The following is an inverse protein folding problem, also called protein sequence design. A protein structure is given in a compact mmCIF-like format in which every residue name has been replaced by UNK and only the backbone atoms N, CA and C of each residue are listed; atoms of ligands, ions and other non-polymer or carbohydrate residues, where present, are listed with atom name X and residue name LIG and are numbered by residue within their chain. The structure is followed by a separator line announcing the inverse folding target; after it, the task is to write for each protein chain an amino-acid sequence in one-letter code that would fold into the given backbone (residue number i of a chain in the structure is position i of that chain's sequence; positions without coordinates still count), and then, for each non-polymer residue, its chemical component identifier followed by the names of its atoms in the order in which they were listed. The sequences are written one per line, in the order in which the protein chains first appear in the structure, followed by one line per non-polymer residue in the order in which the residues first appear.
data_IF_293982259046
#
_entry.id   IF_293982259046
#
_cell.length_a   1.000
_cell.length_b   1.000
_cell.length_c   1.000
_cell.angle_alpha   90.00
_cell.angle_beta   90.00
_cell.angle_gamma   90.00
#
_symmetry.space_group_name_H-M   'P 1'
#
loop_
_entity.id
_entity.type
_entity.pdbx_description
1 polymer ?
2 polymer ?
3 non-polymer ?
4 water ?
#
# COMPACT_ATOMS: atom_id res chain seq x y z
N UNK A 3 10.42 -4.91 -21.68
CA UNK A 3 9.32 -4.03 -22.24
C UNK A 3 8.25 -3.74 -21.18
N UNK A 4 8.31 -2.53 -20.64
CA UNK A 4 7.31 -2.06 -19.68
C UNK A 4 5.98 -1.83 -20.42
N UNK A 5 4.88 -2.24 -19.81
CA UNK A 5 3.56 -1.94 -20.32
C UNK A 5 3.13 -0.60 -19.80
N UNK A 6 2.18 0.06 -20.47
CA UNK A 6 1.62 1.28 -19.87
C UNK A 6 0.84 1.02 -18.58
N UNK A 7 0.29 -0.19 -18.42
CA UNK A 7 -0.41 -0.48 -17.13
C UNK A 7 0.59 -0.55 -15.97
N UNK A 8 1.74 -1.15 -16.23
CA UNK A 8 2.81 -1.17 -15.22
C UNK A 8 3.23 0.24 -14.81
N UNK A 9 3.43 1.07 -15.81
CA UNK A 9 3.82 2.45 -15.62
C UNK A 9 2.76 3.19 -14.84
N UNK A 10 1.51 2.99 -15.19
CA UNK A 10 0.39 3.59 -14.46
C UNK A 10 0.41 3.16 -13.01
N UNK A 11 0.68 1.88 -12.75
CA UNK A 11 0.79 1.41 -11.35
C UNK A 11 1.92 2.09 -10.60
N UNK A 12 3.08 2.25 -11.24
CA UNK A 12 4.19 2.94 -10.58
C UNK A 12 3.81 4.39 -10.25
N UNK A 13 3.18 5.05 -11.22
CA UNK A 13 2.74 6.42 -11.07
C UNK A 13 1.77 6.56 -9.92
N UNK A 14 0.80 5.66 -9.81
CA UNK A 14 -0.19 5.76 -8.73
C UNK A 14 0.50 5.63 -7.40
N UNK A 15 1.41 4.67 -7.31
CA UNK A 15 2.17 4.42 -6.07
C UNK A 15 2.97 5.66 -5.79
N UNK A 16 3.62 6.22 -6.81
CA UNK A 16 4.44 7.42 -6.57
C UNK A 16 3.58 8.58 -6.05
N UNK A 17 2.43 8.79 -6.70
CA UNK A 17 1.53 9.90 -6.36
C UNK A 17 0.93 9.77 -4.97
N UNK A 18 0.73 8.56 -4.47
CA UNK A 18 0.25 8.37 -3.10
C UNK A 18 1.16 9.03 -2.07
N UNK A 19 2.47 8.90 -2.30
CA UNK A 19 3.47 9.54 -1.46
C UNK A 19 3.59 11.04 -1.80
N UNK A 20 3.71 11.33 -3.07
CA UNK A 20 3.90 12.69 -3.59
C UNK A 20 2.56 13.47 -3.61
N UNK A 21 2.04 13.78 -2.43
CA UNK A 21 0.71 14.39 -2.32
C UNK A 21 0.58 15.77 -2.97
N UNK A 22 1.68 16.53 -3.09
CA UNK A 22 1.59 17.87 -3.70
C UNK A 22 1.96 17.86 -5.17
N UNK A 23 2.27 16.67 -5.68
CA UNK A 23 2.46 16.47 -7.11
C UNK A 23 3.63 17.21 -7.72
N UNK A 24 4.63 17.54 -6.91
CA UNK A 24 5.79 18.26 -7.40
C UNK A 24 6.92 17.41 -8.00
N UNK A 25 6.75 16.09 -8.01
CA UNK A 25 7.73 15.19 -8.59
C UNK A 25 8.78 14.67 -7.60
N UNK A 26 8.70 15.09 -6.35
CA UNK A 26 9.65 14.55 -5.37
C UNK A 26 8.92 14.15 -4.12
N UNK A 27 9.42 13.08 -3.50
CA UNK A 27 8.88 12.61 -2.19
C UNK A 27 9.84 13.13 -1.13
N UNK A 28 9.28 13.91 -0.20
CA UNK A 28 10.02 14.40 0.95
C UNK A 28 9.82 13.53 2.20
N UNK A 29 10.66 13.80 3.19
CA UNK A 29 10.53 13.15 4.51
C UNK A 29 9.13 13.35 5.10
N UNK A 30 8.60 14.58 5.05
CA UNK A 30 7.20 14.84 5.40
C UNK A 30 6.21 13.94 4.68
N UNK A 31 6.33 13.81 3.37
CA UNK A 31 5.39 12.98 2.67
C UNK A 31 5.52 11.46 2.94
N UNK A 32 6.75 10.98 3.03
CA UNK A 32 7.01 9.61 3.42
C UNK A 32 6.42 9.37 4.80
N UNK A 33 6.71 10.28 5.70
CA UNK A 33 6.16 10.23 7.03
C UNK A 33 4.64 10.18 7.06
N UNK A 34 4.00 11.02 6.27
CA UNK A 34 2.56 11.09 6.26
C UNK A 34 1.96 9.74 5.92
N UNK A 35 2.52 9.08 4.91
CA UNK A 35 1.98 7.78 4.51
C UNK A 35 2.16 6.76 5.63
N UNK A 36 3.33 6.74 6.25
CA UNK A 36 3.61 5.72 7.26
C UNK A 36 2.82 5.99 8.55
N UNK A 37 2.46 7.25 8.75
CA UNK A 37 1.63 7.62 9.95
C UNK A 37 0.17 7.25 9.68
N UNK A 38 -0.26 7.36 8.42
CA UNK A 38 -1.59 6.87 8.06
C UNK A 38 -1.75 5.35 8.26
N UNK A 39 -0.63 4.62 8.19
CA UNK A 39 -0.60 3.18 8.49
C UNK A 39 -0.18 2.82 9.91
N UNK A 40 -0.23 3.77 10.83
CA UNK A 40 0.02 3.50 12.24
C UNK A 40 1.47 3.56 12.68
N UNK A 41 2.39 3.81 11.75
CA UNK A 41 3.80 3.82 12.10
C UNK A 41 4.20 5.21 12.53
N UNK A 42 5.36 5.30 13.18
CA UNK A 42 5.83 6.54 13.83
C UNK A 42 7.31 6.82 13.58
N UNK A 43 7.77 6.75 12.32
CA UNK A 43 9.19 6.95 12.12
C UNK A 43 9.61 8.36 12.50
N UNK A 44 10.85 8.50 12.91
CA UNK A 44 11.41 9.80 13.23
C UNK A 44 11.81 10.47 11.95
N UNK A 45 12.08 11.76 12.00
CA UNK A 45 12.52 12.47 10.75
C UNK A 45 13.85 11.94 10.22
N UNK A 46 14.77 11.66 11.16
CA UNK A 46 16.06 11.03 10.83
C UNK A 46 15.91 9.65 10.20
N UNK A 47 15.05 8.84 10.80
CA UNK A 47 14.71 7.52 10.23
C UNK A 47 14.13 7.63 8.80
N UNK A 48 13.19 8.54 8.60
CA UNK A 48 12.71 8.84 7.21
C UNK A 48 13.81 9.30 6.29
N UNK A 49 14.71 10.17 6.76
CA UNK A 49 15.87 10.59 5.94
C UNK A 49 16.80 9.46 5.55
N UNK A 50 17.02 8.56 6.50
CA UNK A 50 17.79 7.36 6.25
C UNK A 50 17.13 6.54 5.15
N UNK A 51 15.81 6.51 5.13
CA UNK A 51 15.12 5.66 4.10
C UNK A 51 15.38 6.26 2.75
N UNK A 52 15.28 7.58 2.72
CA UNK A 52 15.54 8.29 1.45
C UNK A 52 16.97 8.13 0.98
N UNK A 53 17.91 8.29 1.88
CA UNK A 53 19.33 8.21 1.59
C UNK A 53 19.68 6.94 0.80
N UNK A 54 19.01 5.83 1.16
CA UNK A 54 19.41 4.54 0.61
C UNK A 54 19.25 4.53 -0.88
N UNK A 55 18.34 5.34 -1.42
CA UNK A 55 17.97 5.21 -2.88
C UNK A 55 18.24 6.58 -3.49
N UNK A 56 18.82 7.49 -2.69
CA UNK A 56 18.98 8.90 -3.10
C UNK A 56 20.19 9.09 -3.97
N UNK A 57 20.14 8.54 -5.19
CA UNK A 57 21.27 8.45 -6.10
C UNK A 57 21.81 9.81 -6.58
N UNK A 58 20.95 10.81 -6.76
CA UNK A 58 21.46 12.14 -7.17
C UNK A 58 21.82 13.03 -6.01
N UNK A 59 21.77 12.51 -4.78
CA UNK A 59 22.21 13.24 -3.65
C UNK A 59 21.40 14.46 -3.23
N UNK A 60 20.23 14.71 -3.84
CA UNK A 60 19.45 15.93 -3.48
C UNK A 60 18.60 15.90 -2.20
N UNK A 61 18.59 14.77 -1.49
CA UNK A 61 17.91 14.65 -0.19
C UNK A 61 16.44 14.26 -0.25
N UNK A 62 15.89 14.13 -1.44
CA UNK A 62 14.50 13.71 -1.65
C UNK A 62 14.44 12.64 -2.73
N UNK A 63 13.29 12.00 -2.84
CA UNK A 63 13.14 10.87 -3.74
C UNK A 63 12.40 11.29 -5.01
N UNK A 64 13.00 11.07 -6.19
CA UNK A 64 12.31 11.29 -7.44
C UNK A 64 11.83 9.95 -8.06
N UNK A 65 11.22 10.04 -9.23
CA UNK A 65 10.55 8.90 -9.79
C UNK A 65 11.44 7.68 -9.91
N UNK A 66 12.57 7.76 -10.70
CA UNK A 66 13.45 6.64 -10.81
C UNK A 66 14.01 6.09 -9.48
N UNK A 67 14.32 6.97 -8.53
CA UNK A 67 14.71 6.53 -7.17
C UNK A 67 13.60 5.76 -6.42
N UNK A 68 12.36 6.18 -6.63
CA UNK A 68 11.23 5.47 -6.10
C UNK A 68 11.10 4.09 -6.73
N UNK A 69 11.27 4.00 -8.06
CA UNK A 69 11.35 2.68 -8.63
C UNK A 69 12.38 1.76 -8.00
N UNK A 70 13.59 2.28 -7.71
CA UNK A 70 14.64 1.53 -7.04
C UNK A 70 14.19 1.06 -5.64
N UNK A 71 13.56 1.97 -4.93
CA UNK A 71 13.00 1.68 -3.60
C UNK A 71 12.06 0.47 -3.66
N UNK A 72 11.16 0.46 -4.64
CA UNK A 72 10.18 -0.62 -4.77
C UNK A 72 10.90 -1.90 -5.19
N UNK A 73 11.87 -1.78 -6.09
CA UNK A 73 12.67 -2.94 -6.52
C UNK A 73 13.31 -3.63 -5.34
N UNK A 74 13.86 -2.83 -4.44
CA UNK A 74 14.51 -3.36 -3.24
C UNK A 74 13.59 -3.75 -2.11
N UNK A 75 12.53 -2.97 -1.93
CA UNK A 75 11.70 -3.09 -0.73
C UNK A 75 10.34 -3.69 -1.01
N UNK A 76 9.99 -3.88 -2.29
CA UNK A 76 8.92 -4.79 -2.70
C UNK A 76 9.62 -6.00 -3.29
N UNK A 77 10.58 -6.54 -2.54
CA UNK A 77 11.36 -7.68 -2.98
C UNK A 77 10.58 -8.95 -2.73
N UNK A 78 9.89 -9.37 -3.79
CA UNK A 78 8.97 -10.50 -3.75
C UNK A 78 7.86 -10.27 -2.71
N UNK A 79 7.76 -11.18 -1.76
CA UNK A 79 6.47 -11.58 -1.22
C UNK A 79 6.27 -11.38 0.29
N UNK A 80 5.12 -10.78 0.57
CA UNK A 80 4.40 -10.89 1.85
C UNK A 80 4.59 -12.24 2.58
N UNK A 81 5.30 -12.23 3.70
CA UNK A 81 5.55 -13.45 4.48
C UNK A 81 4.28 -14.03 5.15
N UNK A 82 3.93 -13.53 6.32
CA UNK A 82 2.77 -14.03 7.08
C UNK A 82 2.33 -12.96 8.08
N UNK A 83 3.25 -12.62 8.99
CA UNK A 83 2.99 -11.56 9.96
C UNK A 83 2.80 -10.20 9.26
N UNK A 84 3.43 -10.00 8.11
CA UNK A 84 3.23 -8.78 7.33
C UNK A 84 1.92 -8.82 6.52
N UNK A 85 1.55 -9.99 6.00
CA UNK A 85 0.23 -10.14 5.38
C UNK A 85 -0.84 -9.85 6.44
N UNK A 86 -0.63 -10.42 7.62
CA UNK A 86 -1.51 -10.25 8.78
C UNK A 86 -1.51 -8.80 9.27
N UNK A 87 -0.35 -8.15 9.20
CA UNK A 87 -0.27 -6.73 9.52
C UNK A 87 -1.13 -5.91 8.54
N UNK A 88 -1.06 -6.25 7.26
CA UNK A 88 -1.83 -5.55 6.23
C UNK A 88 -3.33 -5.73 6.42
N UNK A 89 -3.74 -6.96 6.75
CA UNK A 89 -5.14 -7.27 7.00
C UNK A 89 -5.70 -6.35 8.07
N UNK A 90 -4.95 -6.24 9.16
CA UNK A 90 -5.29 -5.38 10.30
C UNK A 90 -5.49 -3.93 9.89
N UNK A 91 -4.73 -3.46 8.90
CA UNK A 91 -4.93 -2.11 8.41
C UNK A 91 -6.35 -1.97 7.86
N UNK A 92 -6.80 -2.96 7.10
CA UNK A 92 -8.11 -2.88 6.44
C UNK A 92 -9.27 -3.25 7.34
N UNK A 93 -9.10 -4.29 8.14
CA UNK A 93 -10.14 -4.66 9.10
C UNK A 93 -10.18 -3.65 10.25
N UNK A 94 -10.68 -2.44 10.00
CA UNK A 94 -10.58 -1.33 10.94
C UNK A 94 -11.11 -1.62 12.35
N UNK A 95 -12.26 -2.30 12.42
CA UNK A 95 -12.90 -2.56 13.71
C UNK A 95 -12.43 -3.87 14.36
N UNK A 96 -11.45 -4.53 13.74
CA UNK A 96 -10.79 -5.70 14.32
C UNK A 96 -11.66 -6.93 14.46
N UNK A 97 -12.74 -7.02 13.68
CA UNK A 97 -13.70 -8.11 13.86
C UNK A 97 -13.43 -9.35 13.01
N UNK A 98 -12.38 -9.28 12.17
CA UNK A 98 -11.95 -10.42 11.37
C UNK A 98 -12.51 -10.43 9.96
N UNK A 99 -13.29 -9.41 9.64
CA UNK A 99 -13.94 -9.31 8.33
C UNK A 99 -13.85 -7.89 7.80
N UNK A 100 -13.29 -7.75 6.62
CA UNK A 100 -13.22 -6.45 5.98
C UNK A 100 -14.49 -6.18 5.22
N UNK A 101 -15.23 -5.15 5.62
CA UNK A 101 -16.48 -4.76 4.95
C UNK A 101 -16.14 -3.87 3.77
N UNK A 102 -17.07 -3.71 2.85
CA UNK A 102 -16.88 -2.70 1.77
C UNK A 102 -16.62 -1.33 2.38
N UNK A 103 -17.39 -0.98 3.40
CA UNK A 103 -17.28 0.33 4.04
C UNK A 103 -15.88 0.54 4.61
N UNK A 104 -15.39 -0.44 5.35
CA UNK A 104 -14.00 -0.46 5.85
C UNK A 104 -12.92 -0.21 4.77
N UNK A 105 -13.00 -0.97 3.68
CA UNK A 105 -12.06 -0.87 2.57
C UNK A 105 -12.06 0.55 1.97
N UNK A 106 -13.26 1.06 1.67
CA UNK A 106 -13.45 2.41 1.14
C UNK A 106 -12.77 3.46 2.01
N UNK A 107 -12.93 3.33 3.32
CA UNK A 107 -12.42 4.31 4.28
C UNK A 107 -10.91 4.27 4.32
N UNK A 108 -10.38 3.08 4.51
CA UNK A 108 -8.93 2.84 4.56
C UNK A 108 -8.25 3.38 3.29
N UNK A 109 -8.84 3.04 2.14
CA UNK A 109 -8.34 3.51 0.84
C UNK A 109 -8.38 5.04 0.68
N UNK A 110 -9.45 5.67 1.16
CA UNK A 110 -9.55 7.12 1.16
C UNK A 110 -8.46 7.68 2.09
N UNK A 111 -8.32 7.06 3.28
CA UNK A 111 -7.29 7.47 4.25
C UNK A 111 -5.88 7.42 3.71
N UNK A 112 -5.56 6.37 2.96
CA UNK A 112 -4.28 6.27 2.25
C UNK A 112 -4.13 7.42 1.27
N UNK A 113 -5.21 7.73 0.57
CA UNK A 113 -5.23 8.83 -0.40
C UNK A 113 -5.52 8.42 -1.84
N UNK A 114 -6.26 7.34 -2.03
CA UNK A 114 -6.70 6.93 -3.35
C UNK A 114 -8.20 6.70 -3.30
N UNK A 115 -8.98 7.66 -3.76
CA UNK A 115 -10.43 7.47 -3.78
C UNK A 115 -10.86 6.84 -5.09
N UNK A 116 -11.81 5.92 -4.98
CA UNK A 116 -12.33 5.19 -6.11
C UNK A 116 -13.84 5.06 -5.97
N UNK A 117 -14.53 4.86 -7.08
CA UNK A 117 -15.99 4.78 -7.07
C UNK A 117 -16.42 3.59 -6.21
N UNK A 118 -17.56 3.72 -5.55
CA UNK A 118 -18.02 2.66 -4.65
C UNK A 118 -18.23 1.36 -5.43
N UNK A 119 -18.55 1.51 -6.71
CA UNK A 119 -18.55 0.41 -7.68
C UNK A 119 -17.20 -0.33 -7.73
N UNK A 120 -16.10 0.42 -7.70
CA UNK A 120 -14.74 -0.15 -7.69
C UNK A 120 -14.49 -0.91 -6.39
N UNK A 121 -14.79 -0.27 -5.26
CA UNK A 121 -14.63 -0.88 -3.94
C UNK A 121 -15.44 -2.18 -3.85
N UNK A 122 -16.70 -2.11 -4.23
CA UNK A 122 -17.55 -3.28 -4.22
C UNK A 122 -17.00 -4.40 -5.11
N UNK A 123 -16.45 -4.01 -6.27
CA UNK A 123 -15.75 -4.94 -7.17
C UNK A 123 -14.59 -5.66 -6.46
N UNK A 124 -13.80 -4.91 -5.68
CA UNK A 124 -12.68 -5.46 -4.90
C UNK A 124 -13.16 -6.46 -3.86
N UNK A 125 -14.20 -6.09 -3.14
CA UNK A 125 -14.80 -7.01 -2.15
C UNK A 125 -15.33 -8.24 -2.87
N UNK A 126 -16.14 -8.03 -3.88
CA UNK A 126 -16.80 -9.14 -4.57
C UNK A 126 -15.81 -10.13 -5.20
N UNK A 127 -14.75 -9.63 -5.82
CA UNK A 127 -13.73 -10.50 -6.41
C UNK A 127 -13.02 -11.35 -5.34
N UNK A 128 -12.83 -10.80 -4.15
CA UNK A 128 -12.06 -11.48 -3.10
C UNK A 128 -12.97 -12.35 -2.22
N UNK A 129 -14.25 -12.01 -2.18
CA UNK A 129 -15.22 -12.73 -1.34
C UNK A 129 -15.54 -14.11 -1.92
N UNK A 130 -14.77 -15.11 -1.52
CA UNK A 130 -14.94 -16.47 -2.04
C UNK A 130 -16.15 -17.15 -1.39
N UNK A 131 -16.33 -16.92 -0.10
CA UNK A 131 -17.36 -17.65 0.65
C UNK A 131 -18.77 -17.07 0.61
N UNK A 132 -18.92 -15.86 0.07
CA UNK A 132 -20.27 -15.31 -0.25
C UNK A 132 -20.92 -14.36 0.76
N UNK A 133 -20.30 -14.15 1.91
CA UNK A 133 -20.88 -13.30 2.96
C UNK A 133 -20.81 -11.81 2.71
N UNK A 134 -20.21 -11.40 1.60
CA UNK A 134 -20.10 -9.96 1.29
C UNK A 134 -18.98 -9.22 1.98
N UNK A 135 -18.15 -9.94 2.72
CA UNK A 135 -17.00 -9.36 3.39
C UNK A 135 -15.77 -10.20 3.07
N UNK A 136 -14.61 -9.70 3.49
CA UNK A 136 -13.34 -10.37 3.21
C UNK A 136 -12.64 -10.79 4.50
N UNK A 137 -12.59 -12.08 4.75
CA UNK A 137 -11.87 -12.59 5.90
C UNK A 137 -10.39 -12.76 5.58
N UNK A 138 -9.60 -13.15 6.59
CA UNK A 138 -8.16 -13.23 6.44
C UNK A 138 -7.75 -14.19 5.33
N UNK A 139 -8.32 -15.38 5.33
CA UNK A 139 -8.02 -16.39 4.31
C UNK A 139 -8.27 -15.84 2.91
N UNK A 140 -9.36 -15.13 2.72
CA UNK A 140 -9.68 -14.49 1.43
C UNK A 140 -8.77 -13.31 1.06
N UNK A 141 -8.42 -12.50 2.05
CA UNK A 141 -7.39 -11.47 1.89
C UNK A 141 -6.06 -12.08 1.42
N UNK A 142 -5.66 -13.18 2.03
CA UNK A 142 -4.42 -13.88 1.66
C UNK A 142 -4.52 -14.39 0.23
N UNK A 143 -5.66 -15.00 -0.08
CA UNK A 143 -5.87 -15.65 -1.36
C UNK A 143 -5.97 -14.67 -2.55
N UNK A 144 -6.48 -13.45 -2.32
CA UNK A 144 -6.61 -12.47 -3.40
C UNK A 144 -5.23 -12.00 -3.86
N UNK A 145 -4.23 -12.18 -3.01
CA UNK A 145 -2.88 -11.72 -3.31
C UNK A 145 -2.14 -12.59 -4.33
N UNK A 146 -2.63 -13.81 -4.52
CA UNK A 146 -2.05 -14.72 -5.51
C UNK A 146 -2.52 -14.48 -6.95
N UNK A 147 -3.63 -13.75 -7.11
CA UNK A 147 -4.32 -13.67 -8.41
C UNK A 147 -3.68 -12.65 -9.36
N UNK A 148 -3.97 -12.82 -10.65
CA UNK A 148 -3.36 -12.00 -11.71
C UNK A 148 -3.51 -10.50 -11.43
N UNK B 1 -6.60 -3.79 -13.15
CA UNK B 1 -5.54 -3.10 -12.34
C UNK B 1 -5.21 -3.90 -11.06
N UNK B 2 -6.23 -4.39 -10.38
CA UNK B 2 -6.09 -5.02 -9.06
C UNK B 2 -5.57 -4.00 -8.07
N UNK B 3 -6.32 -2.91 -7.94
CA UNK B 3 -5.93 -1.81 -7.06
C UNK B 3 -5.70 -2.29 -5.62
N UNK B 4 -6.48 -3.26 -5.16
CA UNK B 4 -6.34 -3.66 -3.76
C UNK B 4 -5.05 -4.44 -3.52
N UNK B 5 -4.76 -5.44 -4.34
CA UNK B 5 -3.47 -6.12 -4.27
C UNK B 5 -2.31 -5.10 -4.34
N UNK B 6 -2.45 -4.10 -5.20
CA UNK B 6 -1.41 -3.06 -5.31
C UNK B 6 -1.21 -2.28 -4.01
N UNK B 7 -2.31 -1.94 -3.35
CA UNK B 7 -2.24 -1.18 -2.11
C UNK B 7 -1.69 -2.05 -0.98
N UNK B 8 -2.03 -3.34 -0.96
CA UNK B 8 -1.43 -4.22 0.04
C UNK B 8 0.09 -4.23 -0.13
N UNK B 9 0.57 -4.34 -1.37
CA UNK B 9 2.02 -4.31 -1.58
C UNK B 9 2.68 -3.02 -1.06
N UNK B 10 2.00 -1.90 -1.27
CA UNK B 10 2.48 -0.63 -0.79
C UNK B 10 2.49 -0.56 0.73
N UNK B 11 1.46 -1.10 1.34
CA UNK B 11 1.46 -1.20 2.78
C UNK B 11 2.66 -2.02 3.26
N UNK B 12 2.91 -3.19 2.64
CA UNK B 12 4.09 -4.03 2.96
C UNK B 12 5.41 -3.32 2.80
N UNK B 13 5.50 -2.52 1.73
CA UNK B 13 6.62 -1.63 1.50
C UNK B 13 6.92 -0.78 2.74
N UNK B 14 5.90 -0.10 3.26
CA UNK B 14 6.11 0.77 4.42
C UNK B 14 6.49 -0.02 5.68
N UNK B 15 5.95 -1.22 5.81
CA UNK B 15 6.37 -2.11 6.91
C UNK B 15 7.87 -2.44 6.80
N UNK B 16 8.33 -2.73 5.59
CA UNK B 16 9.73 -3.07 5.34
C UNK B 16 10.68 -1.88 5.44
N UNK B 17 10.15 -0.70 5.18
CA UNK B 17 10.88 0.53 5.37
C UNK B 17 11.10 0.85 6.84
N UNK B 18 10.03 0.74 7.63
CA UNK B 18 10.08 1.04 9.06
C UNK B 18 10.66 -0.15 9.77
N UNK B 19 11.98 -0.28 9.68
CA UNK B 19 12.69 -1.31 10.41
C UNK B 19 12.99 -0.78 11.83
X LIG C 1 6.13 16.14 -3.09
X LIG D 1 17.02 12.28 -5.12
X LIG E 1 -14.19 -5.38 10.13
X LIG F 1 -16.16 -13.61 2.64
#
# INVERSE_FOLDING_TARGET
ADQLTEEQIAEFKEAFSLFDKDGDGTITTKELGTVMRSLGQNPTEAELQDMINEVDADGNGTIDFPEFLTMMARKMKDTDSEEEIREAFRVFDKDGNGYISAAELRHVMTNLGEKLTDEEVDEMIREADIDGDGQVNYEEFVQMMTAK
RKKWKQSVRLISLCQRLSR
CA CA
CA CA
CA CA
CA CA
#
